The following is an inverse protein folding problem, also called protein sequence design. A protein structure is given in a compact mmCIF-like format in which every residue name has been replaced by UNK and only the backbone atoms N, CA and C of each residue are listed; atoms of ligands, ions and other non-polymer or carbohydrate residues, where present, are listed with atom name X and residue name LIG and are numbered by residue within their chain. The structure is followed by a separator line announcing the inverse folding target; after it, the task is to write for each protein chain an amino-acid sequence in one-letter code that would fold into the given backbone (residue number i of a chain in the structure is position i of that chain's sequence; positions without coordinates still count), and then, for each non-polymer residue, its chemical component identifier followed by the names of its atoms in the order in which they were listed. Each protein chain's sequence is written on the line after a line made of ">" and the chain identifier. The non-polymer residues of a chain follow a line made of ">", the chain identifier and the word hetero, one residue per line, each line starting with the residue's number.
data_IF_988806455523
#
_entry.id   IF_988806455523
#
_cell.length_a   1.000
_cell.length_b   1.000
_cell.length_c   1.000
_cell.angle_alpha   90.00
_cell.angle_beta   90.00
_cell.angle_gamma   90.00
#
_symmetry.space_group_name_H-M   'P 1'
#
loop_
_entity.id
_entity.type
_entity.pdbx_description
1 polymer ?
#
# COMPACT_ATOMS: atom_id res chain seq x y z
N UNK A 1 -5.09 -1.13 -1.46
CA UNK A 1 -5.26 0.10 -2.45
C UNK A 1 -5.89 -0.19 -3.79
N UNK A 2 -6.53 -0.05 -4.31
CA UNK A 2 -7.12 -0.38 -5.94
C UNK A 2 -7.14 0.35 -6.59
N UNK A 3 -6.73 1.89 -6.36
CA UNK A 3 -6.81 3.03 -7.30
C UNK A 3 -5.57 2.89 -8.38
N UNK A 4 -6.25 3.48 -9.96
CA UNK A 4 -5.06 3.88 -10.73
C UNK A 4 -4.16 4.77 -10.32
N UNK A 5 -4.60 5.62 -9.62
CA UNK A 5 -3.81 7.04 -9.49
C UNK A 5 -4.13 7.46 -7.87
N UNK A 6 -3.99 6.34 -6.84
CA UNK A 6 -4.30 7.06 -5.48
C UNK A 6 -4.32 8.50 -4.85
N UNK A 7 -4.66 8.67 -4.32
CA UNK A 7 -4.13 10.31 -3.31
C UNK A 7 -3.45 9.94 -2.36
N UNK A 8 -2.56 11.25 -1.68
CA UNK A 8 -2.17 11.01 -1.01
C UNK A 8 -3.16 11.57 0.68
N UNK A 9 -2.95 10.77 1.81
CA UNK A 9 -3.42 11.23 2.38
C UNK A 9 -1.98 11.44 3.92
N UNK A 10 -2.90 13.19 4.46
CA UNK A 10 -1.25 13.30 5.82
C UNK A 10 -2.20 12.90 6.62
N UNK A 11 -1.80 11.90 7.04
CA UNK A 11 -1.69 11.69 8.63
C UNK A 11 -1.48 11.48 9.82
N UNK A 12 -0.40 13.06 9.48
CA UNK A 12 0.69 13.53 10.56
C UNK A 12 0.20 14.84 10.49
N UNK A 13 0.94 15.17 11.68
CA UNK A 13 0.04 16.75 12.19
C UNK A 13 1.64 17.35 12.97
N UNK A 14 1.92 18.92 13.17
CA UNK A 14 3.13 19.24 13.84
C UNK A 14 4.11 19.85 13.29
N UNK A 15 4.07 19.59 11.73
CA UNK A 15 4.69 19.96 10.83
C UNK A 15 4.93 21.13 9.97
N UNK A 16 5.81 21.62 9.33
CA UNK A 16 6.12 22.63 8.58
C UNK A 16 5.02 22.64 7.21
N UNK A 17 4.75 23.67 7.16
CA UNK A 17 4.16 23.66 5.72
C UNK A 17 3.86 22.73 4.48
N UNK A 18 5.27 23.12 4.19
CA UNK A 18 5.46 22.48 2.90
C UNK A 18 5.56 20.74 3.62
N UNK A 19 5.47 20.01 4.43
CA UNK A 19 5.41 19.29 4.17
C UNK A 19 3.90 18.30 3.90
N UNK A 20 3.01 19.14 3.83
CA UNK A 20 1.77 19.20 3.25
C UNK A 20 1.33 19.31 1.64
N UNK A 21 2.40 19.93 1.37
CA UNK A 21 2.58 20.62 -0.18
C UNK A 21 3.06 19.57 -0.91
N UNK A 22 3.63 18.29 -0.66
CA UNK A 22 4.38 16.99 -1.18
C UNK A 22 3.09 16.14 -1.53
N UNK A 23 3.89 15.96 -3.13
CA UNK A 23 2.94 15.03 -4.05
C UNK A 23 3.86 13.54 -4.53
N UNK A 24 3.30 12.58 -4.81
CA UNK A 24 4.23 11.76 -5.33
C UNK A 24 3.33 10.85 -6.21
N UNK A 25 3.25 11.37 -7.35
CA UNK A 25 2.55 10.61 -8.53
C UNK A 25 3.05 8.99 -9.22
N UNK A 26 3.05 8.24 -8.15
CA UNK A 26 3.21 6.87 -8.56
C UNK A 26 1.92 6.19 -8.81
N UNK A 27 1.77 5.49 -10.45
CA UNK A 27 0.41 4.96 -10.36
C UNK A 27 -0.03 3.64 -9.62
N UNK A 28 -1.19 3.29 -9.34
CA UNK A 28 -1.31 2.33 -8.25
C UNK A 28 -1.50 0.93 -9.83
N UNK A 29 -1.82 -0.37 -9.21
CA UNK A 29 -1.84 -1.14 -9.56
C UNK A 29 -3.00 -2.12 -9.67
N UNK A 30 -4.21 -2.05 -9.86
CA UNK A 30 -5.46 -2.21 -9.84
C UNK A 30 -5.91 -3.87 -10.06
N UNK A 31 -5.06 -4.47 -10.82
CA UNK A 31 -4.62 -5.98 -11.21
C UNK A 31 -4.33 -6.27 -10.57
N UNK A 32 -2.73 -6.04 -9.93
CA UNK A 32 -2.07 -6.38 -8.59
C UNK A 32 -2.99 -6.45 -7.53
N UNK A 33 -3.69 -5.42 -7.17
CA UNK A 33 -4.66 -5.78 -6.19
C UNK A 33 -5.47 -6.70 -5.87
N UNK A 34 -5.86 -7.45 -6.98
CA UNK A 34 -7.47 -7.82 -7.40
C UNK A 34 -6.31 -9.31 -7.02
N UNK A 35 -5.18 -9.77 -7.88
CA UNK A 35 -4.07 -10.81 -7.60
C UNK A 35 -3.41 -11.12 -5.60
N UNK A 36 -3.22 -10.14 -5.51
CA UNK A 36 -3.26 -10.12 -3.72
C UNK A 36 -4.77 -10.47 -3.13
N UNK A 37 -5.70 -9.86 -3.04
CA UNK A 37 -7.00 -10.24 -2.62
C UNK A 37 -7.51 -12.06 -3.32
N UNK A 38 -6.61 -12.59 -4.01
CA UNK A 38 -6.89 -13.82 -4.75
C UNK A 38 -6.07 -14.69 -3.97
N UNK A 39 -4.76 -14.43 -3.80
CA UNK A 39 -4.02 -15.29 -2.80
C UNK A 39 -4.00 -15.01 -1.75
N UNK A 40 -4.56 -14.11 -0.75
CA UNK A 40 -5.11 -14.43 0.43
C UNK A 40 -6.30 -15.03 0.84
N UNK A 41 -7.13 -15.66 -0.48
CA UNK A 41 -8.33 -16.31 -0.38
C UNK A 41 -7.98 -17.64 0.87
N UNK A 42 -8.44 -17.75 2.05
CA UNK A 42 -8.37 -18.46 2.76
C UNK A 42 -7.44 -18.79 3.91
N UNK A 43 -6.41 -17.60 3.67
CA UNK A 43 -5.38 -17.40 5.03
C UNK A 43 -6.26 -15.70 5.51
N UNK A 44 -6.36 -14.96 4.78
CA UNK A 44 -7.20 -13.43 5.97
C UNK A 44 -8.16 -12.95 5.09
N UNK A 45 -8.98 -12.10 5.67
CA UNK A 45 -9.80 -11.38 4.69
C UNK A 45 -9.00 -10.17 4.34
N UNK A 46 -9.19 -9.87 3.05
CA UNK A 46 -8.87 -8.75 2.41
C UNK A 46 -9.54 -7.97 1.16
N UNK A 47 -10.06 -6.87 1.21
CA UNK A 47 -10.91 -6.39 -0.11
C UNK A 47 -9.93 -5.18 -0.94
N UNK A 48 -10.18 -5.31 -1.98
CA UNK A 48 -10.01 -3.98 -2.48
C UNK A 48 -10.28 -2.55 -2.81
N UNK A 49 -9.95 -2.08 -1.86
CA UNK A 49 -10.62 -0.50 -1.35
C UNK A 49 -9.94 0.22 -2.65
N UNK A 50 -10.60 1.04 -3.52
CA UNK A 50 -10.01 1.54 -4.58
C UNK A 50 -10.17 3.60 -4.33
N UNK A 51 -10.84 3.38 -3.05
CA UNK A 51 -11.05 4.98 -2.11
C UNK A 51 -9.83 5.16 -1.71
N UNK A 52 -8.78 4.23 -1.04
CA UNK A 52 -7.77 4.08 -0.17
C UNK A 52 -7.03 5.08 -0.59
N UNK A 53 -6.56 6.09 0.11
CA UNK A 53 -5.45 6.57 -0.33
C UNK A 53 -4.04 5.82 0.70
N UNK A 54 -2.48 6.84 0.04
CA UNK A 54 -1.63 6.58 0.75
C UNK A 54 -1.32 7.54 1.79
N UNK A 55 -1.13 6.76 2.99
CA UNK A 55 -0.40 7.55 4.22
C UNK A 55 1.29 7.99 4.02
N UNK A 56 1.56 8.60 5.31
CA UNK A 56 2.93 9.05 5.31
C UNK A 56 4.08 7.29 5.26
N UNK A 57 3.18 6.68 5.68
CA UNK A 57 4.36 5.33 6.02
C UNK A 57 4.54 4.93 4.99
N UNK A 58 3.21 4.76 3.24
CA UNK A 58 3.45 4.41 2.27
C UNK A 58 4.16 5.96 1.09
N UNK A 59 4.27 7.06 1.36
CA UNK A 59 4.33 7.73 0.52
C UNK A 59 5.61 8.28 0.72
N UNK A 60 6.13 8.51 1.94
CA UNK A 60 7.73 9.17 1.91
C UNK A 60 8.68 8.69 2.14
N UNK A 61 8.59 6.98 2.26
CA UNK A 61 10.00 6.35 2.22
C UNK A 61 10.49 5.96 0.68
N UNK A 62 8.96 5.36 -0.10
CA UNK A 62 9.08 5.51 -1.71
C UNK A 62 9.49 7.05 -1.93
N UNK A 63 9.20 7.78 -1.70
CA UNK A 63 9.93 9.31 -2.37
C UNK A 63 11.45 9.46 -2.25
N UNK A 64 12.00 8.85 -1.03
CA UNK A 64 13.20 8.88 -0.85
C UNK A 64 13.95 7.94 -1.65
N UNK A 65 13.11 6.52 -1.92
CA UNK A 65 13.69 5.29 -2.57
C UNK A 65 13.84 5.37 -4.08
N UNK A 66 12.92 6.22 -4.62
CA UNK A 66 12.13 5.89 -6.06
C UNK A 66 11.55 7.26 -6.53
N UNK A 67 11.97 8.29 -6.23
CA UNK A 67 12.42 9.86 -6.85
C UNK A 67 10.94 10.47 -7.94
N UNK A 68 11.54 9.27 -8.95
CA UNK A 68 10.50 9.58 -10.32
C UNK A 68 9.28 8.89 -10.35
N UNK A 69 8.79 8.59 -9.20
CA UNK A 69 7.22 8.00 -9.17
C UNK A 69 6.99 6.88 -10.06
N UNK A 70 7.79 6.58 -11.20
CA UNK A 70 7.92 5.14 -12.24
C UNK A 70 7.70 3.85 -11.91
N UNK A 71 7.56 3.55 -10.65
CA UNK A 71 7.04 2.02 -9.93
C UNK A 71 6.17 1.86 -9.47
N UNK A 72 4.50 1.06 -10.21
CA UNK A 72 3.47 1.05 -9.42
C UNK A 72 3.38 0.50 -8.43
N UNK A 73 2.58 0.94 -7.33
CA UNK A 73 2.35 0.78 -5.97
C UNK A 73 1.25 0.18 -5.48
N UNK A 74 0.74 -0.87 -4.73
CA UNK A 74 -0.01 -1.31 -3.72
C UNK A 74 0.25 -1.71 -2.58
N UNK A 75 -0.52 -0.71 -2.18
CA UNK A 75 -0.74 -0.67 -0.26
C UNK A 75 -1.63 -1.63 0.10
N UNK A 76 -0.71 -2.57 1.13
CA UNK A 76 -1.62 -3.55 2.08
C UNK A 76 -1.68 -3.34 3.14
N UNK A 77 -3.09 -3.43 4.03
CA UNK A 77 -2.84 -3.03 5.16
C UNK A 77 -2.64 -4.13 6.25
N UNK A 78 -2.33 -3.84 7.68
CA UNK A 78 -1.78 -4.76 8.61
C UNK A 78 -3.42 -5.61 9.08
N UNK A 79 -3.44 -6.42 9.40
CA UNK A 79 -4.63 -7.43 10.06
C UNK A 79 -4.30 -6.82 11.39
N UNK A 80 -5.67 -6.11 11.84
CA UNK A 80 -6.24 -5.52 13.41
C UNK A 80 -5.65 -6.41 14.48
N UNK A 81 -5.42 -7.87 13.88
CA UNK A 81 -4.95 -8.44 15.43
C UNK A 81 -3.36 -8.41 15.52
N UNK A 82 -2.88 -8.17 14.65
CA UNK A 82 -1.04 -7.73 14.78
C UNK A 82 -0.58 -9.07 15.20
N UNK A 83 -1.31 -10.39 14.56
CA UNK A 83 -0.99 -11.74 15.47
C UNK A 83 0.51 -11.93 14.30
N UNK A 84 1.23 -12.16 14.91
CA UNK A 84 2.82 -12.53 14.16
C UNK A 84 2.11 -13.96 13.43
N UNK A 85 1.76 -14.70 13.55
CA UNK A 85 1.73 -15.75 13.21
C UNK A 85 0.66 -15.88 11.71
N UNK A 86 -0.46 -15.56 11.73
CA UNK A 86 -1.37 -14.93 10.49
C UNK A 86 -0.25 -13.83 9.25
N UNK A 87 0.19 -12.97 9.74
CA UNK A 87 1.52 -12.16 9.37
C UNK A 87 2.41 -13.00 8.58
N UNK A 88 2.96 -13.67 9.25
CA UNK A 88 3.86 -14.85 8.41
C UNK A 88 3.18 -15.49 7.18
N UNK A 89 1.70 -15.97 7.73
CA UNK A 89 0.96 -16.57 6.49
C UNK A 89 0.65 -15.79 5.16
N UNK A 90 0.40 -15.04 5.53
CA UNK A 90 0.27 -13.75 4.84
C UNK A 90 1.72 -13.34 3.84
N UNK A 91 2.54 -13.26 4.75
CA UNK A 91 3.61 -13.57 3.68
C UNK A 91 4.08 -14.82 2.79
N UNK A 92 3.89 -15.81 3.11
CA UNK A 92 3.92 -17.37 2.11
C UNK A 92 2.87 -17.13 1.21
N UNK A 93 2.09 -16.81 1.48
CA UNK A 93 0.78 -16.49 0.51
C UNK A 93 1.31 -15.52 -0.75
N UNK A 94 2.08 -14.44 -0.45
CA UNK A 94 2.12 -13.18 -1.15
C UNK A 94 3.60 -13.66 -1.86
N UNK A 95 3.96 -14.62 -1.49
CA UNK A 95 5.25 -15.37 -1.85
C UNK A 95 5.71 -15.39 -3.47
N UNK A 96 4.35 -16.01 -4.35
CA UNK A 96 4.13 -16.33 -5.71
C UNK A 96 4.59 -14.74 -6.03
N UNK A 97 4.17 -13.82 -5.73
CA UNK A 97 4.53 -12.17 -6.71
C UNK A 97 5.84 -11.76 -7.02
N UNK A 98 6.79 -12.58 -6.36
CA UNK A 98 7.97 -12.01 -6.95
C UNK A 98 9.13 -12.67 -7.78
N UNK A 99 8.03 -13.65 -8.63
CA UNK A 99 8.75 -14.34 -9.04
C UNK A 99 7.47 -14.08 -10.96
#
# INVERSE_FOLDING_TARGET
>A
SGGVKPSLLFDYHGFPKHTYELTYPAPGNPALAEQVVTLLKGVAPAVVDEKMQWDHGTFIPLMLMFPQADIPVVQLSLAPSLDPVLHTEIGKALAPLRD
#
